data_IF_849196927113
#
_entry.id   IF_849196927113
#
_cell.length_a   1.000
_cell.length_b   1.000
_cell.length_c   1.000
_cell.angle_alpha   90.00
_cell.angle_beta   90.00
_cell.angle_gamma   90.00
#
_symmetry.space_group_name_H-M   'P 1'
#
loop_
_entity.id
_entity.type
_entity.pdbx_description
1 polymer ?
#
# COMPACT_ATOMS: atom_id res chain seq x y z
N UNK A 1 1.01 -11.70 -11.22
CA UNK A 1 1.75 -10.59 -10.12
C UNK A 1 2.40 -11.25 -8.98
N UNK A 2 3.14 -11.36 -8.50
CA UNK A 2 3.04 -12.15 -7.25
C UNK A 2 2.89 -11.34 -5.94
N UNK A 3 2.22 -11.53 -4.69
CA UNK A 3 1.74 -10.55 -4.28
C UNK A 3 1.93 -10.57 -2.56
N UNK A 4 3.04 -10.23 -2.18
CA UNK A 4 2.91 -10.48 -0.58
C UNK A 4 2.59 -9.29 0.60
N UNK A 5 1.93 -10.29 1.56
CA UNK A 5 1.78 -9.17 2.96
C UNK A 5 2.68 -9.22 3.97
N UNK A 6 2.46 -8.29 4.76
CA UNK A 6 3.07 -8.53 5.73
C UNK A 6 1.98 -7.42 6.74
N UNK A 7 2.28 -7.44 8.09
CA UNK A 7 1.71 -6.32 9.04
C UNK A 7 2.76 -4.59 8.80
N UNK A 8 3.80 -4.90 8.71
CA UNK A 8 4.65 -3.80 8.92
C UNK A 8 5.22 -3.32 10.05
N UNK A 9 4.86 -3.61 11.28
CA UNK A 9 5.38 -3.48 12.55
C UNK A 9 6.78 -3.99 12.64
N UNK A 10 7.16 -5.05 11.67
CA UNK A 10 8.23 -5.81 12.08
C UNK A 10 9.51 -5.34 10.74
N UNK A 11 8.81 -4.31 9.69
CA UNK A 11 9.98 -4.12 8.95
C UNK A 11 10.52 -2.42 9.66
N UNK A 12 11.42 -2.44 10.18
CA UNK A 12 12.60 -1.14 10.74
C UNK A 12 13.48 -0.88 9.97
N UNK A 13 13.04 0.65 9.60
CA UNK A 13 12.25 1.83 10.50
C UNK A 13 10.90 1.71 9.51
N UNK A 14 9.67 1.81 10.54
CA UNK A 14 8.58 1.79 9.84
C UNK A 14 8.29 2.96 8.63
N UNK A 15 7.98 2.11 7.58
CA UNK A 15 7.52 3.02 6.63
C UNK A 15 8.64 2.97 5.61
N UNK A 16 10.17 2.62 5.72
CA UNK A 16 11.07 3.12 5.21
C UNK A 16 11.53 2.48 3.58
N UNK A 17 11.63 2.98 2.93
CA UNK A 17 11.31 2.47 1.40
C UNK A 17 12.55 1.60 0.98
N UNK A 18 13.72 1.53 1.64
CA UNK A 18 14.69 0.42 1.51
C UNK A 18 14.76 -0.53 2.73
N UNK A 19 13.82 -0.74 3.76
CA UNK A 19 13.43 -1.49 4.25
C UNK A 19 12.94 -2.55 3.95
N UNK A 20 11.76 -1.87 2.84
CA UNK A 20 10.58 -2.57 2.72
C UNK A 20 10.61 -3.10 1.00
N UNK A 21 11.84 -2.61 0.41
CA UNK A 21 12.43 -3.06 -0.67
C UNK A 21 12.95 -4.15 -0.55
N UNK A 22 14.15 -3.90 0.53
CA UNK A 22 14.79 -5.47 1.65
C UNK A 22 13.54 -6.64 1.58
N UNK A 23 12.83 -6.60 2.17
CA UNK A 23 11.64 -7.49 2.87
C UNK A 23 10.93 -8.07 1.21
N UNK A 24 10.49 -7.18 0.27
CA UNK A 24 10.20 -7.23 -0.96
C UNK A 24 11.38 -8.10 -1.87
N UNK A 25 12.23 -7.70 -1.91
CA UNK A 25 13.43 -8.88 -2.50
C UNK A 25 13.72 -10.17 -2.04
N UNK A 26 13.33 -10.45 -0.39
CA UNK A 26 13.72 -11.47 0.13
C UNK A 26 12.15 -12.26 -0.38
N UNK A 27 11.07 -11.75 -0.22
CA UNK A 27 9.77 -12.97 -0.41
C UNK A 27 9.51 -13.05 -1.94
N UNK A 28 10.37 -12.08 -3.10
CA UNK A 28 10.50 -12.26 -4.60
C UNK A 28 8.82 -11.91 -5.00
N UNK A 29 8.20 -10.54 -4.77
CA UNK A 29 6.86 -10.60 -5.36
C UNK A 29 7.23 -9.21 -5.98
N UNK A 30 6.24 -9.05 -6.78
CA UNK A 30 5.72 -7.70 -7.51
C UNK A 30 5.11 -6.47 -6.81
N UNK A 31 4.85 -7.12 -6.24
CA UNK A 31 3.84 -5.62 -5.35
C UNK A 31 3.57 -6.84 -3.54
N UNK A 32 4.07 -5.79 -2.69
CA UNK A 32 4.31 -5.73 -1.30
C UNK A 32 3.27 -4.84 -0.60
N UNK A 33 2.33 -5.33 -0.26
CA UNK A 33 1.13 -4.85 0.90
C UNK A 33 1.91 -4.91 2.24
N UNK A 34 1.66 -3.67 2.95
CA UNK A 34 1.99 -3.19 4.00
C UNK A 34 0.69 -2.85 5.34
N UNK A 35 1.05 -2.29 6.76
CA UNK A 35 0.10 -1.71 6.69
C UNK A 35 0.69 -0.86 8.07
N UNK A 36 0.58 -1.01 9.35
CA UNK A 36 0.82 -0.30 10.72
C UNK A 36 1.14 1.21 10.98
N UNK A 37 1.65 1.58 9.52
CA UNK A 37 1.47 3.27 9.61
C UNK A 37 0.25 4.20 10.12
N UNK A 38 -0.99 3.58 9.32
CA UNK A 38 -2.41 3.87 8.82
C UNK A 38 -2.37 4.93 8.18
N UNK A 39 -1.12 4.75 7.47
CA UNK A 39 -1.03 6.14 6.41
C UNK A 39 -1.27 5.50 4.85
N UNK A 40 -2.42 5.50 4.28
CA UNK A 40 -1.92 4.91 2.90
C UNK A 40 -1.35 5.25 2.15
N UNK A 41 -0.63 4.47 0.88
CA UNK A 41 0.61 4.78 0.08
C UNK A 41 0.65 3.77 -1.15
N UNK A 42 0.13 4.23 -2.04
CA UNK A 42 0.73 3.33 -3.41
C UNK A 42 2.06 4.11 -4.19
N UNK A 43 3.45 3.11 -3.33
CA UNK A 43 4.41 4.07 -3.90
C UNK A 43 5.14 2.95 -5.24
N UNK A 44 5.84 3.38 -5.95
CA UNK A 44 6.79 2.77 -6.97
C UNK A 44 8.17 3.20 -6.74
N UNK A 45 8.77 1.95 -6.54
CA UNK A 45 10.42 1.37 -6.45
C UNK A 45 10.82 0.52 -6.84
N UNK A 46 11.44 1.05 -7.75
CA UNK A 46 12.90 -0.39 -8.78
C UNK A 46 11.26 -1.09 -9.52
N UNK A 47 10.66 -1.00 -9.93
CA UNK A 47 9.58 -1.41 -10.87
C UNK A 47 8.92 -2.52 -10.14
N UNK A 48 9.11 -2.37 -8.60
CA UNK A 48 8.20 -2.78 -7.68
C UNK A 48 6.71 -2.38 -7.22
N UNK A 49 5.76 -2.61 -7.15
CA UNK A 49 4.61 -1.88 -6.02
C UNK A 49 4.80 -1.83 -4.56
N UNK A 50 4.34 -1.06 -3.75
CA UNK A 50 4.25 -1.14 -2.68
C UNK A 50 3.23 -0.56 -1.65
N UNK A 51 2.17 -1.06 -1.55
CA UNK A 51 0.75 -0.77 -1.47
C UNK A 51 0.46 -0.80 0.00
N UNK A 52 0.44 0.03 0.73
CA UNK A 52 -0.42 0.09 1.99
C UNK A 52 -1.78 0.99 2.33
N UNK A 53 -2.99 0.13 2.53
CA UNK A 53 -4.06 0.26 2.61
C UNK A 53 -4.62 1.72 3.57
N UNK A 54 -3.82 2.03 4.66
CA UNK A 54 -4.27 2.69 5.45
C UNK A 54 -4.97 1.96 6.18
N UNK A 55 -6.10 2.38 7.22
CA UNK A 55 -6.96 2.12 8.42
C UNK A 55 -8.24 2.24 7.74
N UNK A 56 -8.73 1.25 7.36
CA UNK A 56 -10.03 1.21 7.14
C UNK A 56 -11.19 1.73 8.38
N UNK A 57 -11.01 1.78 9.18
CA UNK A 57 -11.81 2.17 10.48
C UNK A 57 -11.08 3.83 11.01
N UNK A 58 -10.02 4.40 10.34
CA UNK A 58 -9.64 5.91 10.68
C UNK A 58 -8.91 5.59 12.38
N UNK A 59 -8.53 4.74 12.63
CA UNK A 59 -7.99 4.00 13.80
C UNK A 59 -6.63 4.64 14.39
N UNK A 60 -6.95 5.49 15.44
CA UNK A 60 -5.95 6.20 16.16
C UNK A 60 -4.39 5.26 15.85
N UNK A 61 -3.25 6.29 15.19
CA UNK A 61 -1.92 5.85 15.17
C UNK A 61 -0.59 6.75 15.84
N UNK A 62 -0.03 6.07 16.44
CA UNK A 62 1.28 7.10 17.26
C UNK A 62 2.12 7.42 15.67
N UNK A 63 1.85 7.92 14.99
CA UNK A 63 2.91 7.60 13.46
C UNK A 63 2.40 8.55 12.63
N UNK A 64 0.79 8.90 12.93
CA UNK A 64 0.11 9.55 12.26
C UNK A 64 -1.08 10.44 12.76
N UNK A 65 -0.59 11.45 12.78
CA UNK A 65 -1.68 12.78 13.77
C UNK A 65 -3.41 12.80 12.95
N UNK A 66 -3.02 12.54 11.80
CA UNK A 66 -4.47 12.81 11.11
C UNK A 66 -4.76 11.66 10.40
N UNK A 67 -5.34 10.21 11.08
CA UNK A 67 -5.95 9.35 10.31
C UNK A 67 -7.01 9.19 9.32
N UNK A 68 -7.16 9.32 8.14
CA UNK A 68 -7.74 9.35 7.34
C UNK A 68 -8.58 7.63 6.85
N UNK A 69 -9.76 7.32 7.13
CA UNK A 69 -10.22 6.35 7.09
C UNK A 69 -9.77 5.51 5.71
N UNK A 70 -9.42 4.24 5.23
CA UNK A 70 -9.03 4.43 4.12
C UNK A 70 -8.93 2.96 3.72
N UNK A 71 -9.41 2.21 2.26
CA UNK A 71 -8.89 0.83 1.84
C UNK A 71 -9.00 0.81 0.45
N UNK A 72 -8.18 -0.24 0.08
CA UNK A 72 -7.48 -0.37 -1.42
C UNK A 72 -8.44 -1.41 -2.79
N UNK A 73 -8.96 -1.13 -3.41
CA UNK A 73 -9.00 -1.99 -4.04
C UNK A 73 -8.40 -2.64 -5.30
N UNK A 74 -7.63 -3.86 -5.34
CA UNK A 74 -7.12 -4.17 -7.04
C UNK A 74 -7.87 -4.46 -7.60
N UNK A 75 -8.14 -4.35 -8.93
CA UNK A 75 -8.67 -4.84 -9.69
C UNK A 75 -7.42 -5.41 -10.63
N UNK A 76 -7.22 -6.79 -10.71
CA UNK A 76 -5.58 -7.42 -11.76
C UNK A 76 -6.45 -8.08 -12.99
N UNK A 77 -5.41 -7.71 -14.09
CA UNK A 77 -5.89 -8.77 -15.44
C UNK A 77 -4.58 -8.30 -16.41
N UNK A 78 -4.67 -9.81 -16.35
CA UNK A 78 -3.12 -9.82 -17.54
C UNK A 78 -1.98 -9.81 -16.47
N UNK A 79 -1.41 -8.81 -17.14
CA UNK A 79 0.26 -7.83 -16.63
C UNK A 79 -0.25 -6.58 -16.33
N UNK A 80 -1.24 -6.34 -15.98
CA UNK A 80 -2.05 -5.05 -15.70
C UNK A 80 -2.51 -5.05 -14.08
N UNK A 81 -2.34 -4.18 -13.46
CA UNK A 81 -3.13 -4.18 -12.26
C UNK A 81 -3.25 -2.44 -12.15
N UNK A 82 -5.12 -2.04 -11.71
CA UNK A 82 -5.27 -1.31 -11.17
C UNK A 82 -5.92 -0.98 -10.07
N UNK A 83 -5.48 0.35 -9.05
CA UNK A 83 -5.43 0.40 -7.67
C UNK A 83 -6.92 1.74 -7.10
N UNK A 84 -7.72 1.35 -6.77
CA UNK A 84 -8.67 2.25 -6.59
C UNK A 84 -8.43 2.13 -4.76
N UNK A 85 -7.88 3.36 -4.48
CA UNK A 85 -7.60 4.26 -2.90
C UNK A 85 -8.95 4.73 -3.09
N UNK A 86 -9.79 4.12 -1.84
CA UNK A 86 -11.56 5.07 -1.01
C UNK A 86 -10.60 5.79 -0.13
N UNK A 87 -11.07 7.06 0.70
CA UNK A 87 -10.60 7.51 1.63
C UNK A 87 -12.27 8.20 1.94
N UNK A 88 -12.10 7.84 3.46
CA UNK A 88 -13.71 8.82 4.20
C UNK A 88 -12.76 10.51 4.30
N UNK A 89 -13.49 11.68 3.89
CA UNK A 89 -13.14 12.57 4.24
C UNK A 89 -14.08 13.51 3.76
N UNK A 90 -14.63 14.42 5.11
CA UNK A 90 -15.33 15.07 5.51
C UNK A 90 -16.97 14.95 5.12
N UNK A 91 -17.05 13.07 5.70
CA UNK A 91 -18.16 12.29 5.32
C UNK A 91 -18.56 12.10 3.54
N UNK A 92 -17.57 12.35 2.92
CA UNK A 92 -18.14 11.63 1.67
C UNK A 92 -16.61 10.43 1.28
N UNK A 93 -16.75 9.98 0.71
CA UNK A 93 -15.84 8.95 0.04
C UNK A 93 -15.17 9.45 -1.27
N UNK A 94 -13.88 9.61 -1.44
CA UNK A 94 -13.26 10.26 -2.04
C UNK A 94 -12.45 8.87 -2.89
N UNK A 95 -12.36 8.92 -4.70
CA UNK A 95 -11.55 7.82 -4.97
C UNK A 95 -10.59 8.02 -6.21
N UNK A 96 -9.54 8.04 -5.74
CA UNK A 96 -8.24 7.97 -6.92
C UNK A 96 -7.70 6.60 -6.72
N UNK A 97 -7.76 6.60 -8.27
CA UNK A 97 -6.97 5.35 -9.51
C UNK A 97 -5.70 5.58 -9.87
N UNK A 98 -4.98 5.05 -9.76
CA UNK A 98 -3.70 4.60 -10.41
C UNK A 98 -3.53 3.07 -11.23
N UNK A 99 -2.70 3.36 -12.05
CA UNK A 99 -2.11 1.67 -12.88
C UNK A 99 -0.62 1.18 -12.90
N UNK A 100 -0.66 -0.50 -12.91
CA UNK A 100 0.53 -0.31 -13.25
C UNK A 100 0.63 -1.36 -14.05
N UNK A 101 1.73 -1.50 -14.81
CA UNK A 101 1.49 -2.16 -15.68
C UNK A 101 2.67 -3.22 -16.25
N UNK A 102 3.66 -4.69 -15.71
CA UNK A 102 4.29 -5.22 -15.70
C UNK A 102 5.05 -5.08 -16.81
N UNK A 103 6.38 -4.89 -17.20
CA UNK A 103 6.99 -4.99 -18.34
C UNK A 103 7.17 -6.66 -18.48
N UNK A 104 6.61 -6.75 -19.79
CA UNK A 104 6.57 -8.32 -20.07
C UNK A 104 8.45 -9.28 -20.54
#
# INVERSE_FOLDING_TARGET
>A
FKIGFAHGHQIVPWGDPLALAAVQRQLDVDILVTGHTHKNEVNEYEGKWFINPGSITGAYSALESDVTASFILLAVQGNKVVTYVYELRDDKVEVSKSEFQKSV
#
